data_IF_666799069002
#
_entry.id   IF_666799069002
#
_cell.length_a   1.000
_cell.length_b   1.000
_cell.length_c   1.000
_cell.angle_alpha   90.00
_cell.angle_beta   90.00
_cell.angle_gamma   90.00
#
_symmetry.space_group_name_H-M   'P 1'
#
loop_
_entity.id
_entity.type
_entity.pdbx_description
1 polymer ?
#
# COMPACT_ATOMS: atom_id res chain seq x y z
N UNK A 1 -22.00 13.19 17.42
CA UNK A 1 -21.01 12.42 16.24
C UNK A 1 -19.75 11.76 17.18
N UNK A 2 -20.12 10.34 17.08
CA UNK A 2 -18.91 9.35 17.63
C UNK A 2 -18.09 9.25 16.40
N UNK A 3 -16.53 10.06 17.46
CA UNK A 3 -15.59 9.86 16.73
C UNK A 3 -14.66 8.65 16.84
N UNK A 4 -13.68 7.88 15.74
CA UNK A 4 -13.46 6.47 15.65
C UNK A 4 -12.12 6.92 15.21
N UNK A 5 -10.84 6.20 15.98
CA UNK A 5 -9.49 6.39 15.64
C UNK A 5 -9.60 4.68 14.71
N UNK A 6 -9.06 4.71 14.15
CA UNK A 6 -8.84 3.15 13.43
C UNK A 6 -7.11 3.17 13.80
N UNK A 7 -6.69 2.05 14.43
CA UNK A 7 -5.13 1.85 14.37
C UNK A 7 -5.16 0.61 13.72
N UNK A 8 -4.02 0.70 12.78
CA UNK A 8 -3.36 -0.67 11.96
C UNK A 8 -2.06 -1.20 13.37
N UNK A 9 -2.31 -2.77 13.48
CA UNK A 9 -1.33 -3.49 14.60
C UNK A 9 0.07 -2.87 13.90
N UNK A 10 0.74 -3.07 14.80
CA UNK A 10 2.57 -3.40 14.39
C UNK A 10 3.35 -4.17 14.03
N UNK A 11 4.27 -3.45 13.13
CA UNK A 11 5.13 -4.91 12.33
C UNK A 11 4.99 -6.33 13.26
N UNK A 12 5.24 -7.22 12.23
CA UNK A 12 5.45 -8.29 12.21
C UNK A 12 6.02 -8.93 11.03
N UNK A 13 7.09 -10.28 11.34
CA UNK A 13 7.84 -10.49 10.93
C UNK A 13 7.49 -11.44 9.51
N UNK A 14 6.17 -11.73 9.52
CA UNK A 14 5.18 -11.79 8.16
C UNK A 14 5.44 -10.93 7.14
N UNK A 15 4.69 -9.41 7.46
CA UNK A 15 4.97 -8.03 6.86
C UNK A 15 5.92 -7.92 6.61
N UNK A 16 6.95 -8.28 7.45
CA UNK A 16 8.23 -8.16 7.16
C UNK A 16 9.16 -8.84 6.21
N UNK A 17 8.75 -9.92 5.85
CA UNK A 17 9.16 -10.52 4.85
C UNK A 17 8.22 -10.81 3.68
N UNK A 18 7.56 -9.90 3.49
CA UNK A 18 6.17 -10.03 2.25
C UNK A 18 5.59 -11.45 2.07
N UNK A 19 5.16 -11.55 3.46
CA UNK A 19 3.85 -13.28 3.56
C UNK A 19 3.12 -12.55 3.86
N UNK A 20 2.06 -12.64 3.36
CA UNK A 20 0.56 -13.13 3.23
C UNK A 20 0.06 -13.26 4.77
N UNK A 21 -0.21 -12.96 5.92
CA UNK A 21 -0.81 -12.96 7.42
C UNK A 21 -1.97 -13.77 7.54
N UNK A 22 -2.60 -13.03 6.96
CA UNK A 22 -4.17 -13.01 7.15
C UNK A 22 -4.80 -13.55 8.21
N UNK A 23 -5.58 -14.33 8.02
CA UNK A 23 -6.11 -14.77 9.70
C UNK A 23 -5.39 -15.74 10.21
N UNK A 24 -4.15 -16.19 9.66
CA UNK A 24 -3.20 -16.99 10.68
C UNK A 24 -3.16 -17.42 12.19
N UNK A 25 -3.36 -18.09 13.22
CA UNK A 25 -3.17 -17.74 14.52
C UNK A 25 -1.50 -17.59 14.57
N UNK A 26 -1.41 -17.09 15.96
CA UNK A 26 -0.01 -17.09 16.40
C UNK A 26 1.27 -16.32 15.59
N UNK A 27 0.53 -15.54 14.78
CA UNK A 27 1.68 -14.43 14.25
C UNK A 27 1.59 -13.18 15.23
N UNK A 28 2.41 -13.11 15.92
CA UNK A 28 2.98 -12.22 17.52
C UNK A 28 3.36 -10.73 16.54
N UNK A 29 3.42 -9.55 17.22
CA UNK A 29 4.52 -8.51 16.84
C UNK A 29 5.89 -8.69 17.07
N UNK A 30 6.60 -8.40 16.11
CA UNK A 30 8.35 -8.43 16.48
C UNK A 30 8.54 -7.12 17.13
N UNK A 31 10.07 -6.96 17.81
CA UNK A 31 10.55 -6.05 18.02
C UNK A 31 9.71 -4.63 18.14
N UNK A 32 10.08 -4.51 16.72
CA UNK A 32 9.86 -3.39 16.22
C UNK A 32 8.06 -2.61 16.69
N UNK A 33 7.18 -4.09 16.40
CA UNK A 33 6.10 -3.74 16.13
C UNK A 33 5.36 -3.67 17.82
N UNK A 34 6.13 -3.82 18.87
CA UNK A 34 5.90 -3.51 20.12
C UNK A 34 6.38 -2.27 20.19
N UNK A 35 7.71 -1.55 19.81
CA UNK A 35 7.96 -0.25 20.17
C UNK A 35 6.75 0.61 19.13
N UNK A 36 6.45 0.34 18.09
CA UNK A 36 5.09 1.05 17.55
C UNK A 36 4.18 1.10 18.39
N UNK A 37 3.51 0.18 18.90
CA UNK A 37 2.54 -0.64 19.65
C UNK A 37 2.43 0.49 20.40
N UNK A 38 3.61 0.53 21.49
CA UNK A 38 3.51 1.25 22.68
C UNK A 38 3.73 2.54 22.52
N UNK A 39 4.48 3.05 21.48
CA UNK A 39 4.54 4.86 20.76
C UNK A 39 3.14 5.07 20.35
N UNK A 40 2.40 4.44 19.97
CA UNK A 40 0.79 4.76 19.78
C UNK A 40 0.19 5.03 20.46
N UNK A 41 0.54 4.03 21.70
CA UNK A 41 -0.42 4.20 22.99
C UNK A 41 0.01 5.70 23.59
N UNK A 42 1.29 5.86 23.37
CA UNK A 42 1.48 6.83 24.03
C UNK A 42 1.18 8.44 23.57
N UNK A 43 1.00 8.15 22.09
CA UNK A 43 0.22 9.40 21.60
C UNK A 43 -0.87 9.40 21.80
N UNK A 44 -1.57 8.61 22.16
CA UNK A 44 -3.29 8.68 22.21
C UNK A 44 -3.25 8.76 23.78
N UNK A 45 -2.47 8.97 24.38
CA UNK A 45 -2.60 8.85 26.47
C UNK A 45 -3.28 10.03 26.88
N UNK A 46 -3.31 11.05 26.14
CA UNK A 46 -3.84 12.68 26.56
C UNK A 46 -5.60 12.49 26.12
N UNK A 47 -6.26 11.47 25.14
CA UNK A 47 -6.91 11.67 24.60
C UNK A 47 -8.38 10.78 25.34
N UNK A 48 -9.42 11.31 25.58
CA UNK A 48 -10.68 10.89 26.56
C UNK A 48 -10.99 9.73 26.10
N UNK A 49 -10.39 8.48 25.57
CA UNK A 49 -11.00 7.40 24.84
C UNK A 49 -11.90 6.91 25.70
N UNK A 50 -13.19 5.91 25.48
CA UNK A 50 -13.92 5.64 26.10
C UNK A 50 -14.33 4.16 26.08
N UNK A 51 -13.22 3.51 24.82
CA UNK A 51 -13.42 1.92 24.81
C UNK A 51 -12.45 1.49 23.72
N UNK A 52 -11.95 0.40 23.69
CA UNK A 52 -10.77 -0.02 22.85
C UNK A 52 -11.36 -1.22 21.94
N UNK A 53 -11.69 -1.37 20.84
CA UNK A 53 -12.39 -2.58 20.18
C UNK A 53 -11.10 -3.06 19.70
N UNK A 54 -10.62 -3.97 19.15
CA UNK A 54 -9.92 -4.97 18.39
C UNK A 54 -10.21 -5.97 17.59
N UNK A 55 -9.61 -6.19 16.44
CA UNK A 55 -9.82 -7.49 15.44
C UNK A 55 -9.25 -8.57 16.47
N UNK A 56 -9.53 -9.78 16.57
CA UNK A 56 -9.17 -10.85 17.58
C UNK A 56 -7.59 -11.59 17.09
N UNK A 57 -7.28 -10.99 16.24
CA UNK A 57 -6.13 -11.77 15.70
C UNK A 57 -5.16 -11.27 16.74
N UNK A 58 -4.17 -12.05 17.28
CA UNK A 58 -3.18 -12.04 17.98
C UNK A 58 -2.28 -10.46 17.73
N UNK A 59 -1.86 -10.03 16.85
CA UNK A 59 -0.85 -8.94 16.64
C UNK A 59 -1.58 -7.78 16.77
N UNK A 60 -3.23 -8.03 16.23
CA UNK A 60 -3.84 -6.56 16.77
C UNK A 60 -4.46 -6.55 18.30
N UNK A 61 -4.23 -8.05 18.68
CA UNK A 61 -4.66 -8.00 20.22
C UNK A 61 -3.58 -7.29 21.07
N UNK A 62 -2.53 -7.80 20.81
CA UNK A 62 -1.01 -7.22 21.48
C UNK A 62 -0.81 -5.94 21.35
N UNK A 63 -1.30 -5.46 20.01
CA UNK A 63 -1.57 -4.00 19.99
C UNK A 63 -2.32 -2.97 20.45
N UNK A 64 -3.40 -3.75 20.63
CA UNK A 64 -4.52 -3.13 21.53
C UNK A 64 -4.47 -2.96 23.08
N UNK A 65 -3.56 -3.78 23.37
CA UNK A 65 -3.52 -3.89 24.96
C UNK A 65 -2.79 -2.83 25.23
N UNK A 66 -1.57 -2.45 24.64
CA UNK A 66 -0.97 -1.26 24.90
C UNK A 66 -1.75 -0.32 24.98
N UNK A 67 -2.85 0.25 23.99
CA UNK A 67 -3.67 1.20 24.35
C UNK A 67 -4.51 1.25 25.22
N UNK A 68 -5.48 -0.03 25.61
CA UNK A 68 -6.05 -0.20 26.76
C UNK A 68 -5.66 -0.02 28.19
N UNK A 69 -4.41 -0.27 28.46
CA UNK A 69 -3.50 -0.80 29.19
C UNK A 69 -3.13 0.93 30.19
N UNK A 70 -2.81 1.87 28.50
CA UNK A 70 -2.86 3.27 28.50
C UNK A 70 -4.02 4.33 29.33
N UNK A 71 -4.71 3.31 28.91
CA UNK A 71 -6.75 4.00 29.41
C UNK A 71 -7.10 3.27 30.67
N UNK A 72 -6.77 2.19 30.97
CA UNK A 72 -7.22 1.38 31.58
C UNK A 72 -8.18 0.49 31.58
N UNK A 73 -8.32 0.29 30.03
CA UNK A 73 -9.96 -0.14 29.27
C UNK A 73 -10.15 -1.58 28.98
N UNK A 74 -11.03 -2.16 28.83
CA UNK A 74 -11.00 -3.70 28.66
C UNK A 74 -10.87 -3.86 27.16
N UNK A 75 -10.34 -4.31 26.87
CA UNK A 75 -10.68 -4.54 25.01
C UNK A 75 -12.13 -5.74 24.35
N UNK A 76 -12.73 -5.16 23.72
CA UNK A 76 -13.76 -6.02 22.89
C UNK A 76 -13.37 -5.98 21.38
N UNK A 77 -13.53 -7.51 21.75
CA UNK A 77 -13.46 -8.12 20.05
C UNK A 77 -14.41 -8.01 19.35
N UNK A 78 -13.98 -7.66 17.76
CA UNK A 78 -15.27 -7.52 16.84
C UNK A 78 -14.28 -8.41 15.50
N UNK A 79 -15.09 -9.29 15.46
CA UNK A 79 -15.14 -10.56 13.89
C UNK A 79 -14.66 -9.42 12.63
N UNK A 80 -15.57 -8.64 12.69
CA UNK A 80 -15.59 -7.97 11.62
C UNK A 80 -15.03 -6.64 10.68
N UNK A 81 -14.13 -6.48 12.12
CA UNK A 81 -12.70 -5.58 11.70
C UNK A 81 -11.44 -6.74 11.60
N UNK A 82 -11.77 -7.85 11.76
CA UNK A 82 -10.63 -9.15 11.38
C UNK A 82 -10.20 -8.63 10.02
N UNK A 83 -8.91 -9.27 10.22
CA UNK A 83 -8.41 -8.97 8.16
C UNK A 83 -8.95 -10.43 7.56
N UNK A 84 -9.08 -9.65 6.43
CA UNK A 84 -9.07 -10.46 5.17
C UNK A 84 -9.19 -12.21 4.80
N UNK A 85 -9.89 -12.88 4.88
CA UNK A 85 -9.59 -14.26 4.93
C UNK A 85 -9.08 -15.00 3.48
N UNK A 86 -7.84 -14.84 3.43
CA UNK A 86 -7.31 -15.24 2.02
C UNK A 86 -7.20 -16.33 1.96
N UNK A 87 -7.91 -17.23 2.09
CA UNK A 87 -8.22 -18.62 2.16
C UNK A 87 -6.87 -19.39 1.75
N UNK A 88 -6.70 -20.04 0.27
CA UNK A 88 -5.54 -20.49 0.02
C UNK A 88 -4.50 -19.76 -0.13
N UNK A 89 -4.40 -18.42 -0.09
CA UNK A 89 -3.35 -17.12 -0.37
C UNK A 89 -2.81 -16.95 1.48
N UNK A 90 -3.66 -17.78 2.46
CA UNK A 90 -2.63 -17.59 3.44
C UNK A 90 -1.20 -17.93 3.34
N UNK A 91 -0.11 -17.55 4.44
CA UNK A 91 1.25 -18.00 4.32
C UNK A 91 1.98 -17.93 3.24
N UNK A 92 1.46 -17.40 2.20
CA UNK A 92 2.19 -17.86 0.85
C UNK A 92 3.28 -16.10 0.99
N UNK A 93 4.52 -16.37 0.26
CA UNK A 93 4.98 -15.10 -0.08
C UNK A 93 4.36 -14.01 -1.26
N UNK A 94 4.09 -12.77 -1.33
CA UNK A 94 3.65 -12.16 -2.24
C UNK A 94 4.09 -12.53 -3.27
N UNK A 95 5.59 -12.44 -3.67
CA UNK A 95 6.02 -12.53 -4.91
C UNK A 95 5.92 -13.83 -5.65
N UNK A 96 5.23 -14.89 -5.01
CA UNK A 96 5.00 -16.58 -5.64
C UNK A 96 3.19 -15.90 -6.16
N UNK A 97 2.64 -15.05 -5.07
CA UNK A 97 1.26 -14.65 -5.48
C UNK A 97 1.33 -14.16 -6.66
N UNK A 98 1.92 -12.70 -7.14
CA UNK A 98 2.27 -12.33 -8.09
C UNK A 98 2.26 -12.88 -9.36
N UNK A 99 2.52 -14.45 -9.53
CA UNK A 99 2.70 -14.87 -10.89
C UNK A 99 0.89 -15.71 -11.04
N UNK A 100 0.24 -15.35 -10.29
CA UNK A 100 -1.01 -15.97 -10.55
C UNK A 100 -1.84 -14.66 -11.21
N UNK A 101 -2.84 -15.48 -12.02
CA UNK A 101 -3.95 -14.72 -12.77
C UNK A 101 -4.89 -14.07 -11.88
N UNK A 102 -5.28 -14.23 -10.52
CA UNK A 102 -5.98 -13.46 -9.71
C UNK A 102 -5.09 -12.78 -9.27
N UNK A 103 -4.20 -12.72 -8.94
CA UNK A 103 -3.19 -11.32 -8.48
C UNK A 103 -3.49 -9.80 -9.22
N UNK A 104 -4.06 -10.35 -10.82
CA UNK A 104 -4.08 -9.04 -11.76
C UNK A 104 -5.65 -8.60 -11.20
N UNK A 105 -6.57 -9.30 -10.96
CA UNK A 105 -7.84 -9.07 -10.53
C UNK A 105 -7.51 -8.07 -9.08
N UNK A 106 -7.04 -8.87 -8.15
CA UNK A 106 -6.53 -8.36 -6.86
C UNK A 106 -5.69 -7.40 -6.70
N UNK A 107 -4.84 -6.43 -7.94
CA UNK A 107 -4.39 -4.95 -8.17
C UNK A 107 -4.84 -4.20 -8.55
N UNK A 108 -5.89 -4.78 -9.61
CA UNK A 108 -6.32 -3.92 -10.78
C UNK A 108 -8.20 -3.84 -10.56
N UNK A 109 -8.69 -4.16 -10.34
CA UNK A 109 -10.04 -5.06 -9.74
C UNK A 109 -10.77 -5.64 -8.73
N UNK A 110 -10.26 -4.98 -7.55
CA UNK A 110 -10.65 -5.54 -6.13
C UNK A 110 -12.12 -6.08 -6.23
N UNK A 111 -13.15 -5.03 -6.99
CA UNK A 111 -14.33 -5.22 -6.83
C UNK A 111 -14.92 -6.91 -7.24
N UNK A 112 -14.05 -7.21 -7.88
CA UNK A 112 -14.48 -8.47 -8.97
C UNK A 112 -13.27 -10.02 -8.11
N UNK A 113 -12.79 -9.32 -6.97
CA UNK A 113 -11.92 -10.42 -6.44
C UNK A 113 -12.57 -11.06 -5.71
N UNK A 114 -12.18 -12.73 -5.71
CA UNK A 114 -12.67 -13.31 -4.37
C UNK A 114 -11.26 -14.23 -4.04
N UNK A 115 -10.95 -14.42 -3.28
CA UNK A 115 -9.58 -15.17 -2.84
C UNK A 115 -10.31 -16.77 -3.01
N UNK A 116 -9.88 -17.76 -3.38
CA UNK A 116 -9.76 -19.12 -3.47
C UNK A 116 -10.30 -19.83 -1.50
N UNK A 117 -11.49 -20.23 -1.37
CA UNK A 117 -11.46 -20.57 -0.55
C UNK A 117 -11.83 -19.45 0.91
N UNK A 118 -12.08 -17.81 0.19
CA UNK A 118 -12.09 -17.37 1.01
C UNK A 118 -12.36 -16.12 0.82
N UNK A 119 -12.26 -14.50 1.18
CA UNK A 119 -13.36 -13.71 0.92
C UNK A 119 -13.82 -12.71 -0.02
N UNK A 120 -14.67 -12.11 -0.40
CA UNK A 120 -14.59 -11.37 -1.89
C UNK A 120 -14.34 -9.92 -1.30
N UNK A 121 -13.51 -8.88 -1.43
CA UNK A 121 -13.07 -7.71 -0.63
C UNK A 121 -14.46 -6.46 -0.52
N UNK A 122 -15.20 -6.85 -1.87
CA UNK A 122 -16.59 -6.16 -1.30
C UNK A 122 -17.48 -6.65 0.03
N UNK A 123 -17.14 -8.29 -0.08
CA UNK A 123 -18.08 -8.51 1.27
C UNK A 123 -17.11 -8.48 3.22
N UNK A 124 -15.80 -8.01 2.38
CA UNK A 124 -15.28 -7.49 3.67
C UNK A 124 -15.35 -6.32 4.10
N UNK A 125 -15.45 -5.24 2.75
CA UNK A 125 -15.69 -4.24 3.33
C UNK A 125 -16.88 -3.41 3.83
N UNK A 126 -17.94 -4.34 3.08
CA UNK A 126 -19.60 -4.50 3.71
C UNK A 126 -19.61 -4.45 5.35
N UNK A 127 -18.85 -5.95 5.43
CA UNK A 127 -18.64 -6.09 6.99
C UNK A 127 -18.13 -5.04 7.83
N UNK A 128 -17.08 -4.56 7.21
CA UNK A 128 -16.29 -3.62 7.95
C UNK A 128 -16.85 -2.16 8.61
N UNK A 129 -17.68 -1.43 7.52
CA UNK A 129 -18.51 -0.55 7.45
C UNK A 129 -19.56 -0.08 8.44
N UNK A 130 -19.96 -2.49 8.31
CA UNK A 130 -21.64 -2.11 9.42
C UNK A 130 -20.97 -2.36 10.95
N UNK A 131 -19.65 -2.44 11.13
CA UNK A 131 -19.00 -2.75 12.26
C UNK A 131 -18.77 -1.57 12.91
N UNK A 132 -18.24 -0.47 12.13
CA UNK A 132 -17.49 0.97 12.21
C UNK A 132 -19.30 1.78 12.59
N UNK A 133 -19.79 1.43 11.67
CA UNK A 133 -20.98 2.24 11.57
C UNK A 133 -22.02 1.97 13.09
N UNK A 134 -21.81 0.85 14.01
CA UNK A 134 -22.36 0.00 14.97
C UNK A 134 -21.78 1.00 16.12
N UNK A 135 -20.52 0.74 16.05
CA UNK A 135 -19.95 1.04 16.91
C UNK A 135 -19.59 2.45 17.10
N UNK A 136 -19.91 3.31 15.98
CA UNK A 136 -20.31 4.68 16.26
C UNK A 136 -21.65 5.15 16.36
N UNK A 137 -22.61 4.30 16.70
CA UNK A 137 -23.94 4.59 16.94
C UNK A 137 -24.17 4.27 18.47
N UNK A 138 -23.22 3.58 19.11
CA UNK A 138 -22.66 3.16 20.81
C UNK A 138 -22.21 4.26 21.28
N UNK A 139 -21.00 5.02 20.48
CA UNK A 139 -20.26 6.16 21.05
C UNK A 139 -20.61 7.62 20.99
N UNK A 140 -22.14 7.72 20.86
CA UNK A 140 -22.42 9.45 20.61
C UNK A 140 -21.54 10.55 21.31
N UNK A 141 -20.95 11.35 20.63
CA UNK A 141 -20.05 12.55 21.13
C UNK A 141 -18.21 11.32 22.34
N UNK A 142 -18.23 10.35 21.84
CA UNK A 142 -17.57 10.02 22.49
C UNK A 142 -16.45 9.39 21.50
N UNK A 143 -15.29 9.54 22.02
CA UNK A 143 -13.74 8.65 21.16
C UNK A 143 -13.46 7.47 21.80
N UNK A 144 -13.78 6.40 20.82
CA UNK A 144 -13.10 5.31 20.63
C UNK A 144 -11.68 4.96 19.56
N UNK A 145 -11.41 3.77 20.05
CA UNK A 145 -10.05 3.54 19.34
C UNK A 145 -11.02 2.03 18.70
N UNK A 146 -10.80 1.42 17.46
CA UNK A 146 -10.71 0.23 16.72
C UNK A 146 -9.48 -0.11 15.97
N UNK A 147 -8.47 -1.53 16.83
CA UNK A 147 -7.16 -2.02 16.46
C UNK A 147 -7.87 -2.90 15.55
N UNK A 148 -7.25 -2.57 13.85
CA UNK A 148 -7.39 -3.37 12.59
C UNK A 148 -6.23 -3.65 12.08
N UNK A 149 -6.36 -3.76 10.50
CA UNK A 149 -5.84 -4.97 9.65
C UNK A 149 -5.59 -3.28 8.41
N UNK A 150 -4.39 -3.40 7.65
CA UNK A 150 -4.07 -1.95 6.34
C UNK A 150 -5.37 -2.51 5.65
N UNK A 151 -5.76 -3.82 5.27
CA UNK A 151 -6.69 -3.73 3.99
C UNK A 151 -8.08 -3.54 4.35
N UNK A 152 -8.32 -3.43 5.74
CA UNK A 152 -9.51 -3.31 6.41
C UNK A 152 -9.89 -1.71 6.28
N UNK A 153 -8.52 -1.21 6.80
CA UNK A 153 -8.77 0.53 7.22
C UNK A 153 -8.68 0.94 5.92
N UNK A 154 -8.06 0.82 4.40
CA UNK A 154 -8.13 1.01 2.94
C UNK A 154 -9.34 0.77 3.01
N UNK A 155 -10.16 -0.31 3.18
CA UNK A 155 -11.65 -0.30 2.46
C UNK A 155 -12.43 0.61 3.02
N UNK A 156 -12.41 0.84 4.35
CA UNK A 156 -13.32 1.47 5.33
C UNK A 156 -12.88 3.34 4.65
N UNK A 157 -11.41 3.32 4.35
CA UNK A 157 -11.75 4.95 4.01
C UNK A 157 -11.64 5.22 2.70
N UNK A 158 -11.33 3.71 1.82
CA UNK A 158 -12.12 4.50 0.60
C UNK A 158 -13.61 4.47 0.18
N UNK A 159 -14.50 3.65 1.44
CA UNK A 159 -15.69 4.24 1.25
C UNK A 159 -16.17 5.22 1.59
N UNK A 160 -15.77 5.65 3.07
CA UNK A 160 -16.10 7.17 3.52
C UNK A 160 -15.15 8.43 2.46
N UNK A 161 -14.40 8.25 2.01
CA UNK A 161 -13.71 9.37 0.99
C UNK A 161 -14.32 9.36 -0.63
N UNK A 162 -14.97 7.86 -0.43
CA UNK A 162 -15.99 7.80 -2.36
C UNK A 162 -15.18 7.58 -2.91
N UNK A 163 -13.65 7.06 -2.36
CA UNK A 163 -12.94 6.58 -3.60
C UNK A 163 -13.09 5.05 -3.75
N UNK A 164 -13.42 4.66 -5.57
CA UNK A 164 -14.29 2.97 -5.67
C UNK A 164 -13.02 2.20 -5.27
N UNK A 165 -13.58 1.00 -4.94
CA UNK A 165 -12.61 0.25 -4.49
C UNK A 165 -11.27 -0.53 -5.04
N UNK A 166 -11.81 -0.10 -6.66
CA UNK A 166 -10.49 -0.50 -7.26
C UNK A 166 -9.39 0.11 -7.17
N UNK A 167 -9.33 0.73 -6.27
CA UNK A 167 -8.73 2.12 -5.85
C UNK A 167 -7.93 2.26 -4.63
N UNK A 168 -8.64 1.26 -3.78
CA UNK A 168 -8.30 1.18 -2.55
C UNK A 168 -6.76 0.92 -1.75
N UNK A 169 -6.17 0.48 -2.84
CA UNK A 169 -4.56 0.05 -2.70
C UNK A 169 -3.45 1.21 -2.80
N UNK A 170 -4.33 2.72 -3.30
CA UNK A 170 -3.67 3.79 -3.38
C UNK A 170 -3.36 4.55 -1.81
N UNK A 171 -4.16 3.91 -1.20
CA UNK A 171 -4.34 4.43 0.63
C UNK A 171 -3.13 3.66 1.06
N UNK A 172 -2.08 4.25 1.81
CA UNK A 172 -1.24 3.58 2.30
C UNK A 172 -1.53 3.64 3.96
N UNK A 173 -1.09 2.58 4.22
CA UNK A 173 -1.54 2.57 6.34
C UNK A 173 -0.46 1.73 6.72
N UNK A 174 0.27 3.06 7.25
CA UNK A 174 1.80 2.20 7.76
C UNK A 174 1.81 1.36 9.10
N UNK A 175 2.09 0.93 10.19
CA UNK A 175 2.11 0.19 11.12
C UNK A 175 1.66 0.58 12.17
N UNK A 176 0.78 0.74 13.05
CA UNK A 176 0.57 1.25 14.20
C UNK A 176 0.29 3.26 13.62
N UNK A 177 -0.15 3.56 12.37
CA UNK A 177 -0.62 4.49 12.11
C UNK A 177 -2.25 4.47 12.55
N UNK A 178 -2.34 5.94 12.76
CA UNK A 178 -4.06 6.26 13.41
C UNK A 178 -4.47 6.95 12.54
N UNK A 179 -5.71 6.58 11.95
CA UNK A 179 -6.55 7.59 11.13
C UNK A 179 -8.26 7.68 11.70
N UNK A 180 -8.50 8.94 11.79
CA UNK A 180 -9.22 9.75 12.34
C UNK A 180 -10.71 9.49 11.83
N UNK A 181 -12.33 8.96 11.77
CA UNK A 181 -13.18 9.26 11.48
C UNK A 181 -14.59 9.87 12.24
N UNK A 182 -15.30 10.77 12.12
CA UNK A 182 -15.88 11.18 12.68
C UNK A 182 -17.57 11.07 11.80
N UNK A 183 -17.91 10.02 12.99
CA UNK A 183 -19.44 9.23 11.88
C UNK A 183 -20.61 10.51 12.75
N UNK A 184 -21.53 11.16 12.41
CA UNK A 184 -23.03 11.27 12.84
C UNK A 184 -24.10 10.35 12.71
N UNK A 185 -25.03 10.53 13.66
CA UNK A 185 -26.26 9.84 13.84
C UNK A 185 -27.19 10.08 12.33
N UNK A 186 -26.81 11.22 11.69
CA UNK A 186 -27.65 11.68 10.61
C UNK A 186 -27.26 11.65 8.92
N UNK A 187 -26.02 10.92 9.13
CA UNK A 187 -24.96 10.19 8.14
C UNK A 187 -24.08 11.02 7.71
N UNK A 188 -23.58 11.99 8.42
CA UNK A 188 -22.38 12.89 8.32
C UNK A 188 -21.08 12.02 8.59
N UNK A 189 -20.12 11.79 7.62
CA UNK A 189 -19.12 11.51 8.42
C UNK A 189 -18.03 12.45 7.11
N UNK A 190 -16.71 12.42 8.39
CA UNK A 190 -15.68 12.77 8.00
C UNK A 190 -14.11 12.46 8.36
N UNK A 191 -13.39 11.94 7.60
CA UNK A 191 -11.87 11.69 7.46
C UNK A 191 -11.23 12.80 7.97
N UNK A 192 -11.07 12.37 9.24
CA UNK A 192 -10.26 14.08 9.90
C UNK A 192 -8.92 13.96 9.57
N UNK A 193 -8.18 12.53 9.83
CA UNK A 193 -6.74 12.43 9.74
C UNK A 193 -6.77 10.75 9.22
N UNK A 194 -5.70 10.49 8.23
CA UNK A 194 -5.44 9.27 7.44
C UNK A 194 -3.76 9.15 7.68
N UNK A 195 -3.18 8.02 8.31
CA UNK A 195 -2.16 7.54 8.24
C UNK A 195 -1.31 8.11 8.96
N UNK A 196 -1.46 8.76 9.97
CA UNK A 196 -0.89 9.34 11.05
C UNK A 196 0.09 8.35 12.04
N UNK A 197 1.04 8.48 11.62
CA UNK A 197 2.51 7.34 12.27
C UNK A 197 3.83 8.34 13.00
N UNK A 198 3.18 9.84 12.83
CA UNK A 198 3.98 10.46 13.95
C UNK A 198 4.78 11.81 13.04
N UNK A 199 5.99 12.28 13.39
CA UNK A 199 7.09 13.03 12.40
C UNK A 199 6.93 12.59 11.15
N UNK A 200 6.82 13.43 9.78
CA UNK A 200 6.92 13.53 8.81
C UNK A 200 8.37 13.12 8.78
N UNK A 201 8.60 12.09 8.09
CA UNK A 201 9.82 11.40 7.28
C UNK A 201 9.72 11.49 5.82
N UNK A 202 11.15 11.75 5.58
CA UNK A 202 11.17 11.73 3.83
C UNK A 202 10.78 10.56 3.32
N UNK A 203 9.88 10.27 2.25
CA UNK A 203 9.48 9.13 2.02
C UNK A 203 10.71 8.25 1.86
N UNK A 204 10.42 7.17 1.46
CA UNK A 204 11.29 6.17 1.06
C UNK A 204 11.04 5.81 -0.45
N UNK A 205 11.83 6.89 -1.31
CA UNK A 205 11.81 6.63 -2.95
C UNK A 205 12.02 5.21 -2.99
N UNK A 206 11.22 4.44 -3.87
CA UNK A 206 11.61 3.25 -4.63
C UNK A 206 12.76 3.49 -5.42
N UNK A 207 13.62 2.29 -4.87
CA UNK A 207 14.71 2.74 -5.84
C UNK A 207 14.69 1.71 -7.24
N UNK A 208 15.11 3.09 -7.93
CA UNK A 208 14.87 3.33 -8.76
C UNK A 208 16.02 2.43 -10.11
N UNK A 209 16.84 1.56 -9.09
CA UNK A 209 18.30 0.63 -9.67
C UNK A 209 19.20 1.32 -10.46
N UNK A 210 19.45 3.18 -10.14
CA UNK A 210 19.82 3.70 -11.07
C UNK A 210 21.70 2.88 -10.22
N UNK A 211 21.32 3.64 -9.20
CA UNK A 211 22.92 2.84 -8.23
C UNK A 211 23.74 2.04 -8.84
N UNK A 212 22.94 0.60 -9.02
CA UNK A 212 23.67 -0.65 -9.22
C UNK A 212 24.05 -0.31 -10.74
N UNK A 213 23.58 -0.05 -11.80
CA UNK A 213 24.29 1.04 -13.32
C UNK A 213 25.54 1.53 -13.06
N UNK A 214 25.34 2.43 -12.15
CA UNK A 214 26.35 3.59 -12.07
C UNK A 214 27.45 2.38 -11.65
N UNK A 215 27.12 1.77 -10.42
CA UNK A 215 28.40 0.77 -9.84
C UNK A 215 29.19 -0.53 -11.31
N UNK A 216 28.27 -1.07 -11.89
CA UNK A 216 28.17 -1.95 -12.87
C UNK A 216 29.43 -0.84 -13.92
N UNK A 217 28.49 0.12 -14.63
CA UNK A 217 29.31 1.16 -15.54
C UNK A 217 30.64 1.59 -14.91
N UNK A 218 31.05 2.57 -13.70
CA UNK A 218 32.80 2.52 -13.04
C UNK A 218 33.54 1.16 -13.40
N UNK A 219 32.88 -0.30 -13.10
CA UNK A 219 33.65 -1.66 -12.70
C UNK A 219 33.76 -1.80 -14.38
N UNK A 220 33.62 -1.46 -15.17
CA UNK A 220 33.61 -1.92 -16.44
C UNK A 220 34.78 -0.93 -17.52
N UNK A 221 34.24 0.52 -16.88
CA UNK A 221 35.90 1.55 -17.07
C UNK A 221 36.75 1.19 -16.83
N UNK A 222 36.89 1.32 -15.13
CA UNK A 222 37.82 0.53 -15.30
C UNK A 222 38.59 -0.74 -15.17
N UNK A 223 38.11 -1.31 -15.66
CA UNK A 223 38.85 -3.20 -16.65
C UNK A 223 38.70 -2.56 -17.82
N UNK A 224 38.61 -1.59 -18.33
CA UNK A 224 39.07 -1.69 -20.04
C UNK A 224 39.97 -0.60 -19.47
N UNK A 225 40.47 0.80 -19.07
CA UNK A 225 41.53 1.26 -18.30
C UNK A 225 42.70 0.55 -17.98
N UNK A 226 42.58 -0.58 -17.37
CA UNK A 226 43.27 -1.42 -16.60
C UNK A 226 43.88 -2.38 -17.92
N UNK A 227 43.48 -2.54 -18.99
CA UNK A 227 44.42 -3.38 -20.24
C UNK A 227 44.16 -2.51 -21.37
N UNK A 228 44.05 -1.24 -21.77
CA UNK A 228 44.78 -0.29 -22.70
C UNK A 228 46.38 0.44 -21.92
N UNK A 229 46.95 -0.22 -20.82
CA UNK A 229 48.46 -0.01 -20.12
C UNK A 229 49.07 -0.86 -20.78
N UNK A 230 48.88 -1.78 -21.36
CA UNK A 230 49.37 -3.34 -22.06
C UNK A 230 49.76 -3.00 -23.29
N UNK A 231 50.85 -2.31 -24.22
CA UNK A 231 51.49 -2.03 -25.35
C UNK A 231 52.01 -2.78 -25.58
N UNK A 232 52.44 -3.75 -26.67
CA UNK A 232 54.27 -3.67 -27.87
C UNK A 232 53.88 -2.92 -28.61
N UNK A 233 55.14 -2.09 -28.75
CA UNK A 233 55.31 -1.76 -30.23
C UNK A 233 54.84 -2.23 -31.38
N UNK A 234 55.09 -1.20 -32.37
CA UNK A 234 55.73 -1.30 -33.63
C UNK A 234 55.41 -2.03 -34.65
N UNK A 235 54.88 -2.46 -35.62
CA UNK A 235 55.37 -2.00 -37.28
C UNK A 235 54.35 -1.36 -38.02
N UNK A 236 55.22 -0.60 -38.59
CA UNK A 236 54.71 0.29 -40.15
C UNK A 236 54.61 -0.65 -41.04
N UNK A 237 53.21 0.13 -41.90
CA UNK A 237 53.43 0.47 -43.84
C UNK A 237 52.57 0.65 -43.85
N UNK A 238 52.40 1.84 -44.56
CA UNK A 238 52.39 2.63 -46.13
C UNK A 238 50.70 2.43 -46.65
N UNK A 239 50.02 3.47 -46.48
CA UNK A 239 49.53 3.98 -47.64
C UNK A 239 48.34 3.60 -48.72
N UNK A 240 47.15 4.23 -49.05
CA UNK A 240 46.68 5.09 -50.02
C UNK A 240 45.31 5.80 -49.56
N UNK A 241 45.18 6.96 -50.08
CA UNK A 241 44.16 7.53 -50.01
C UNK A 241 43.22 7.45 -51.06
N UNK A 242 41.98 8.01 -51.29
CA UNK A 242 41.32 7.98 -52.27
C UNK A 242 39.57 8.03 -51.38
N UNK A 243 39.40 9.23 -52.06
CA UNK A 243 37.78 10.22 -51.69
C UNK A 243 37.72 10.28 -53.29
N UNK A 244 36.48 11.20 -53.56
CA UNK A 244 34.88 10.93 -53.03
C UNK A 244 34.06 10.52 -54.12
N UNK A 245 32.81 10.31 -54.16
CA UNK A 245 31.65 11.13 -55.06
C UNK A 245 30.79 10.78 -54.30
N UNK A 246 29.92 11.93 -54.88
CA UNK A 246 28.39 12.17 -54.49
C UNK A 246 27.77 11.36 -55.17
N UNK A 247 26.45 11.78 -55.00
CA UNK A 247 24.94 11.60 -55.30
C UNK A 247 24.24 11.37 -54.80
N UNK A 248 22.56 11.77 -53.84
CA UNK A 248 21.46 12.86 -55.03
C UNK A 248 20.53 11.80 -55.14
N UNK A 249 19.41 11.95 -54.35
CA UNK A 249 18.40 12.11 -55.29
C UNK A 249 17.45 11.81 -53.63
N UNK A 250 16.73 13.19 -53.52
CA UNK A 250 15.23 13.35 -53.81
C UNK A 250 14.21 12.53 -52.82
N UNK A 251 13.60 13.22 -52.19
CA UNK A 251 12.17 13.16 -51.08
C UNK A 251 11.24 13.23 -52.15
N UNK A 252 9.96 12.60 -51.79
CA UNK A 252 8.66 13.53 -51.87
C UNK A 252 8.03 13.24 -50.69
N UNK A 253 7.59 14.78 -50.83
CA UNK A 253 6.12 15.00 -50.14
C UNK A 253 4.92 14.48 -49.99
N UNK A 254 4.18 14.54 -49.00
CA UNK A 254 2.77 15.29 -49.43
C UNK A 254 1.66 13.76 -49.59
N UNK A 255 0.55 14.04 -48.46
CA UNK A 255 -0.57 14.76 -48.53
C UNK A 255 -1.41 15.31 -47.22
N UNK A 256 -1.76 16.24 -46.92
CA UNK A 256 -3.10 16.13 -46.01
C UNK A 256 -4.01 15.92 -47.22
N UNK A 257 -5.28 15.30 -46.02
CA UNK A 257 -6.47 15.42 -46.69
C UNK A 257 -7.89 15.38 -45.17
N UNK A 258 -8.00 16.55 -44.55
CA UNK A 258 -9.52 17.08 -43.93
C UNK A 258 -10.09 16.61 -45.41
N UNK A 259 -11.62 16.70 -45.03
CA UNK A 259 -12.68 17.39 -44.63
C UNK A 259 -13.62 16.61 -43.77
N UNK A 260 -14.23 17.72 -42.87
CA UNK A 260 -15.03 18.06 -42.53
C UNK A 260 -16.42 17.65 -42.85
N UNK A 261 -17.37 17.95 -41.95
CA UNK A 261 -18.72 18.10 -41.92
C UNK A 261 -19.92 16.55 -41.96
N UNK A 262 -20.98 16.50 -41.70
CA UNK A 262 -22.32 17.46 -41.22
C UNK A 262 -23.17 16.63 -40.32
N UNK A 263 -23.43 17.49 -39.10
CA UNK A 263 -24.93 17.53 -38.64
C UNK A 263 -25.98 16.48 -39.16
N UNK A 264 -26.55 16.14 -38.62
CA UNK A 264 -27.91 16.29 -38.75
C UNK A 264 -28.76 14.98 -37.60
N UNK A 265 -30.03 16.20 -37.06
CA UNK A 265 -30.55 15.77 -35.51
C UNK A 265 -31.99 14.93 -36.06
N UNK A 266 -32.90 14.19 -34.91
CA UNK A 266 -34.03 13.78 -34.88
C UNK A 266 -33.73 12.26 -34.73
N UNK A 267 -34.21 11.83 -33.09
CA UNK A 267 -35.50 12.35 -32.74
C UNK A 267 -35.01 11.38 -31.09
#
# INVERSE_FOLDING_TARGET
>A
MGTIILVRHGENDWSKQNKLAGRIPGIHLNETGHQQAHAVSQRLAALPIKAVYSSPVTRCVETATYIADTHRLSIQYVDEVGEVEYGEWEGKKIKKLAKKPLWRAVQFFPSRARFPQGEALREVQFRAIQAVEEIAARHDKELVVVVSHADIIRLLLAHYLGVHIDLFQRIVISPASASVLALSPDGLVRVLRMNDDGPLHPPALPDDGRKEKQKGEKRKKQHQESKSIATPEAKTKNWVALSPSADGKSRPQARRSDPAASLDEEE
#
